data_IF_125995536612
#
_entry.id   IF_125995536612
#
_cell.length_a   1.000
_cell.length_b   1.000
_cell.length_c   1.000
_cell.angle_alpha   90.00
_cell.angle_beta   90.00
_cell.angle_gamma   90.00
#
_symmetry.space_group_name_H-M   'P 1'
#
loop_
_entity.id
_entity.type
_entity.pdbx_description
1 polymer ?
#
# COMPACT_ATOMS: atom_id res chain seq x y z
N UNK A 1 31.56 15.99 -20.17
CA UNK A 1 31.22 15.70 -18.28
C UNK A 1 30.23 17.04 -17.99
N UNK A 2 30.49 18.04 -18.12
CA UNK A 2 29.94 19.54 -17.51
C UNK A 2 28.41 19.48 -17.79
N UNK A 3 28.27 19.05 -19.10
CA UNK A 3 26.94 19.16 -20.12
C UNK A 3 25.87 18.06 -19.36
N UNK A 4 26.27 17.35 -19.57
CA UNK A 4 25.77 16.09 -19.09
C UNK A 4 25.09 15.63 -17.32
N UNK A 5 26.12 16.22 -17.07
CA UNK A 5 25.78 16.68 -15.29
C UNK A 5 24.31 17.47 -14.83
N UNK A 6 24.98 18.42 -15.43
CA UNK A 6 23.90 19.68 -16.01
C UNK A 6 22.21 19.05 -16.24
N UNK A 7 21.81 18.50 -17.18
CA UNK A 7 21.06 17.87 -17.76
C UNK A 7 20.41 16.73 -16.39
N UNK A 8 21.05 16.07 -16.01
CA UNK A 8 20.94 15.07 -15.03
C UNK A 8 20.21 15.51 -13.79
N UNK A 9 21.09 16.53 -13.31
CA UNK A 9 20.35 17.68 -12.15
C UNK A 9 19.48 18.49 -12.44
N UNK A 10 18.84 19.00 -13.95
CA UNK A 10 17.93 19.35 -14.68
C UNK A 10 16.23 18.46 -14.55
N UNK A 11 17.11 17.09 -14.82
CA UNK A 11 15.54 16.74 -15.32
C UNK A 11 15.42 15.54 -13.40
N UNK A 12 15.79 15.31 -12.56
CA UNK A 12 16.01 15.33 -11.21
C UNK A 12 15.39 16.50 -10.34
N UNK A 13 15.53 17.90 -10.50
CA UNK A 13 14.66 19.02 -10.43
C UNK A 13 13.28 18.89 -11.02
N UNK A 14 13.22 19.06 -12.00
CA UNK A 14 11.69 18.87 -12.81
C UNK A 14 11.02 17.59 -11.68
N UNK A 15 11.77 16.04 -12.13
CA UNK A 15 11.16 15.44 -11.42
C UNK A 15 10.55 15.33 -9.81
N UNK A 16 11.11 15.98 -9.53
CA UNK A 16 11.02 16.69 -7.92
C UNK A 16 9.91 17.89 -7.76
N UNK A 17 10.15 18.79 -8.48
CA UNK A 17 8.84 19.42 -8.50
C UNK A 17 7.39 18.90 -9.15
N UNK A 18 7.64 17.76 -9.90
CA UNK A 18 6.20 17.18 -10.62
C UNK A 18 6.04 16.50 -10.01
N UNK A 19 6.61 15.93 -8.85
CA UNK A 19 5.84 15.26 -7.50
C UNK A 19 5.30 15.81 -6.56
N UNK A 20 6.19 17.07 -5.89
CA UNK A 20 5.82 18.36 -4.78
C UNK A 20 4.48 19.13 -5.01
N UNK A 21 4.13 19.53 -6.55
CA UNK A 21 2.90 19.88 -6.88
C UNK A 21 1.30 19.10 -6.70
N UNK A 22 1.75 17.94 -6.69
CA UNK A 22 0.39 17.01 -6.70
C UNK A 22 0.50 16.39 -5.18
N UNK A 23 -0.71 17.22 -4.63
CA UNK A 23 -0.91 16.16 -2.72
C UNK A 23 -1.08 14.65 -3.06
N UNK A 24 -1.49 14.10 -4.39
CA UNK A 24 -1.85 13.11 -4.26
C UNK A 24 -0.50 11.96 -4.62
N UNK A 25 0.60 12.89 -5.33
CA UNK A 25 2.10 12.04 -5.23
C UNK A 25 2.59 12.04 -4.35
N UNK A 26 3.03 13.29 -3.15
CA UNK A 26 3.32 13.01 -2.06
C UNK A 26 2.51 12.23 -0.91
N UNK A 27 1.51 11.81 -0.90
CA UNK A 27 0.92 11.03 -0.29
C UNK A 27 1.16 9.54 -0.94
N UNK A 28 1.55 9.59 -1.73
CA UNK A 28 2.29 7.69 -2.50
C UNK A 28 3.62 8.03 -1.85
N UNK A 29 4.27 8.83 -2.34
CA UNK A 29 5.64 8.73 -1.58
C UNK A 29 5.99 8.56 -0.36
N UNK A 30 4.75 8.95 0.70
CA UNK A 30 4.89 8.81 2.14
C UNK A 30 4.39 7.50 2.27
N UNK A 31 3.42 7.23 2.09
CA UNK A 31 3.08 5.29 2.11
C UNK A 31 4.12 4.81 1.13
N UNK A 32 5.24 5.09 0.32
CA UNK A 32 5.96 3.85 -0.09
C UNK A 32 7.35 4.11 1.23
N UNK A 33 8.00 4.90 1.54
CA UNK A 33 8.62 5.58 2.72
C UNK A 33 8.22 4.71 3.35
N UNK A 34 6.59 4.91 4.33
CA UNK A 34 6.31 3.67 5.55
C UNK A 34 6.70 2.23 4.83
N UNK A 35 6.41 2.06 3.94
CA UNK A 35 6.77 0.76 3.66
C UNK A 35 8.14 0.05 4.19
N UNK A 36 9.42 0.88 3.45
CA UNK A 36 10.34 1.32 3.81
C UNK A 36 11.53 1.07 4.77
N UNK A 37 10.50 1.83 5.90
CA UNK A 37 10.69 2.05 7.11
C UNK A 37 10.95 0.89 7.69
N UNK A 38 9.98 0.05 7.76
CA UNK A 38 10.39 -1.75 7.67
C UNK A 38 11.40 -2.70 7.72
N UNK A 39 11.33 -1.98 6.75
CA UNK A 39 13.14 -3.00 6.02
C UNK A 39 14.59 -1.89 6.19
N UNK A 40 14.47 -0.98 6.26
CA UNK A 40 15.34 0.04 6.24
C UNK A 40 16.09 -0.11 7.90
N UNK A 41 14.99 0.22 8.51
CA UNK A 41 15.25 0.52 10.02
C UNK A 41 15.80 -0.63 10.98
N UNK A 42 15.39 -1.60 10.58
CA UNK A 42 16.31 -2.55 11.31
C UNK A 42 17.79 -2.93 10.97
N UNK A 43 18.29 -2.13 9.94
CA UNK A 43 19.36 -1.55 9.66
C UNK A 43 20.49 -0.83 10.30
N UNK A 44 19.27 0.15 10.30
CA UNK A 44 20.11 1.35 11.43
C UNK A 44 20.07 1.21 12.67
N UNK A 45 20.87 2.30 13.50
CA UNK A 45 20.93 2.75 14.92
C UNK A 45 19.41 2.88 15.38
N UNK A 46 19.00 2.40 16.20
CA UNK A 46 17.48 3.04 17.19
C UNK A 46 17.27 4.52 16.99
N UNK A 47 18.58 5.22 17.20
CA UNK A 47 18.80 6.82 17.28
C UNK A 47 18.20 7.34 15.71
N UNK A 48 18.76 6.88 14.88
CA UNK A 48 18.34 7.25 13.75
C UNK A 48 16.98 6.83 12.85
N UNK A 49 16.53 5.66 13.42
CA UNK A 49 15.20 4.77 12.98
C UNK A 49 14.45 5.98 13.20
N UNK A 50 14.28 6.37 15.13
CA UNK A 50 13.29 7.08 15.72
C UNK A 50 13.02 8.35 15.23
N UNK A 51 13.95 9.11 14.44
CA UNK A 51 14.17 10.18 14.00
C UNK A 51 13.67 10.69 12.91
N UNK A 52 13.51 9.41 11.73
CA UNK A 52 13.27 9.25 10.16
C UNK A 52 12.05 8.85 10.24
N UNK A 53 11.13 8.73 11.54
CA UNK A 53 9.79 7.86 11.64
C UNK A 53 9.34 8.23 11.35
N UNK A 54 7.75 7.95 10.00
CA UNK A 54 6.34 8.87 10.14
C UNK A 54 5.77 7.49 10.10
N UNK A 55 4.61 7.83 11.39
CA UNK A 55 4.21 6.78 11.70
C UNK A 55 2.32 6.89 11.70
N UNK A 56 1.78 8.34 11.05
CA UNK A 56 0.59 8.86 10.89
C UNK A 56 -0.03 8.63 9.46
N UNK A 57 -0.01 7.61 8.86
CA UNK A 57 -0.70 7.16 7.33
C UNK A 57 -1.89 6.85 7.29
N UNK A 58 -2.74 7.01 6.41
CA UNK A 58 -3.93 6.41 6.45
C UNK A 58 -4.00 5.27 5.72
N UNK A 59 -4.01 4.39 6.60
CA UNK A 59 -4.54 3.03 5.97
C UNK A 59 -5.27 2.70 4.71
N UNK A 60 -4.77 2.00 3.60
CA UNK A 60 -4.85 2.10 2.58
C UNK A 60 -6.44 1.22 2.33
N UNK A 61 -7.19 1.74 2.08
CA UNK A 61 -8.80 1.15 2.21
C UNK A 61 -9.03 -0.41 1.63
N UNK A 62 -8.54 -0.57 0.64
CA UNK A 62 -8.27 -1.22 -0.02
C UNK A 62 -7.95 -2.51 0.81
N UNK A 63 -6.94 -2.37 1.26
CA UNK A 63 -5.93 -3.60 1.66
C UNK A 63 -6.80 -4.24 3.11
N UNK A 64 -7.32 -2.54 3.93
CA UNK A 64 -7.83 -2.84 5.31
C UNK A 64 -9.81 -3.63 4.69
N UNK A 65 -10.23 -3.88 3.75
CA UNK A 65 -11.53 -4.22 3.59
C UNK A 65 -10.90 -5.24 2.43
N UNK A 66 -9.78 -5.89 1.98
CA UNK A 66 -9.45 -6.83 1.30
C UNK A 66 -9.42 -7.76 2.98
N UNK A 67 -8.52 -7.56 3.67
CA UNK A 67 -8.16 -7.91 5.35
C UNK A 67 -9.45 -8.46 6.04
N UNK A 68 -10.08 -7.19 6.09
CA UNK A 68 -11.88 -7.86 6.37
C UNK A 68 -12.61 -8.74 5.94
N UNK A 69 -12.91 -8.47 4.61
CA UNK A 69 -13.45 -10.08 3.50
C UNK A 69 -12.96 -10.99 4.12
N UNK A 70 -11.32 -11.18 3.93
CA UNK A 70 -10.67 -12.85 4.37
C UNK A 70 -11.02 -13.04 5.87
N UNK A 71 -11.00 -12.04 7.00
CA UNK A 71 -11.62 -12.58 8.27
C UNK A 71 -12.87 -12.87 7.98
N UNK A 72 -14.09 -12.10 7.47
CA UNK A 72 -15.05 -12.48 7.14
C UNK A 72 -15.50 -13.84 6.86
N UNK A 73 -14.55 -14.24 6.08
CA UNK A 73 -14.52 -15.89 5.32
C UNK A 73 -14.60 -17.24 6.54
N UNK A 74 -13.49 -15.94 7.31
CA UNK A 74 -13.10 -17.38 8.71
C UNK A 74 -12.74 -18.78 7.75
N UNK A 75 -12.81 -20.08 8.34
CA UNK A 75 -11.97 -21.08 8.02
C UNK A 75 -12.33 -21.87 7.28
N UNK A 76 -13.94 -21.95 7.13
CA UNK A 76 -14.85 -22.74 5.78
C UNK A 76 -15.60 -21.67 4.73
N UNK A 77 -14.89 -20.37 5.21
CA UNK A 77 -16.11 -19.75 4.02
C UNK A 77 -17.42 -19.55 4.38
N UNK A 78 -17.85 -18.11 3.67
CA UNK A 78 -19.43 -17.77 3.76
C UNK A 78 -20.51 -18.58 2.51
N UNK A 79 -19.66 -19.10 1.73
CA UNK A 79 -20.21 -20.23 1.06
C UNK A 79 -19.86 -19.27 -1.08
N UNK A 80 -20.22 -20.24 -1.56
CA UNK A 80 -20.13 -19.55 -3.34
C UNK A 80 -21.57 -18.73 -3.53
N UNK A 81 -21.16 -17.37 -3.89
CA UNK A 81 -22.18 -16.13 -3.81
C UNK A 81 -22.33 -15.51 -2.88
N UNK A 82 -21.98 -15.89 -1.41
CA UNK A 82 -22.49 -15.58 0.13
C UNK A 82 -21.74 -14.15 0.36
N UNK A 83 -20.13 -14.07 0.08
CA UNK A 83 -19.71 -13.12 0.36
C UNK A 83 -20.75 -11.65 0.50
N UNK A 84 -20.70 -10.80 1.68
CA UNK A 84 -21.17 -9.94 1.51
C UNK A 84 -19.84 -8.59 1.45
N UNK A 85 -19.03 -8.42 2.25
CA UNK A 85 -17.88 -7.73 1.73
C UNK A 85 -17.32 -7.12 0.85
N UNK A 86 -17.12 -8.47 0.03
CA UNK A 86 -16.99 -8.37 -1.53
C UNK A 86 -17.99 -7.71 -2.66
N UNK A 87 -19.04 -7.03 -2.24
CA UNK A 87 -20.33 -6.67 -2.85
C UNK A 87 -20.07 -5.45 -2.55
N UNK A 88 -19.81 -4.60 -1.46
CA UNK A 88 -20.04 -3.20 -1.25
C UNK A 88 -19.07 -2.78 -0.77
N UNK A 89 -17.70 -3.12 -0.41
CA UNK A 89 -16.76 -2.65 0.22
C UNK A 89 -15.60 -2.81 -0.49
N UNK A 90 -15.58 -3.87 -0.72
CA UNK A 90 -14.13 -4.00 -1.52
C UNK A 90 -14.00 -3.99 -3.38
N UNK A 91 -13.77 -3.18 -3.50
CA UNK A 91 -13.83 -2.61 -4.69
C UNK A 91 -12.86 -3.64 -5.70
N UNK A 92 -13.34 -3.46 -7.10
CA UNK A 92 -12.06 -4.44 -7.88
C UNK A 92 -12.09 -5.92 -7.28
N UNK A 93 -12.69 -6.79 -6.62
CA UNK A 93 -13.04 -7.71 -5.78
C UNK A 93 -12.27 -9.12 -7.25
N UNK A 94 -12.79 -8.46 -8.54
CA UNK A 94 -12.74 -9.45 -9.41
C UNK A 94 -11.14 -9.37 -10.16
N UNK A 95 -10.50 -8.63 -9.94
CA UNK A 95 -9.02 -8.46 -10.36
C UNK A 95 -7.92 -8.42 -9.13
N UNK A 96 -7.75 -7.38 -8.58
CA UNK A 96 -6.68 -6.78 -8.23
C UNK A 96 -6.96 -7.30 -6.05
N UNK A 97 -8.15 -8.01 -6.10
CA UNK A 97 -8.52 -8.20 -4.55
C UNK A 97 -9.38 -9.96 -4.59
N UNK A 98 -9.25 -10.51 -6.41
CA UNK A 98 -9.82 -11.75 -6.08
C UNK A 98 -9.95 -12.51 -4.79
N UNK A 99 -8.24 -12.77 -4.50
CA UNK A 99 -8.07 -13.95 -3.28
C UNK A 99 -8.94 -13.45 -2.21
N UNK A 100 -9.03 -12.32 -1.55
CA UNK A 100 -9.74 -11.85 -0.45
C UNK A 100 -11.35 -12.01 -1.13
N UNK A 101 -11.97 -11.93 -1.99
CA UNK A 101 -13.01 -12.51 -2.24
C UNK A 101 -12.84 -14.08 -2.39
N UNK A 102 -12.27 -14.93 -2.68
CA UNK A 102 -11.92 -16.12 -2.87
C UNK A 102 -12.48 -16.77 -0.96
N UNK A 103 -11.78 -15.98 -0.54
CA UNK A 103 -11.05 -16.32 0.95
C UNK A 103 -12.35 -15.97 2.06
N UNK A 104 -12.93 -15.08 1.69
CA UNK A 104 -14.10 -14.69 1.96
C UNK A 104 -15.30 -15.76 2.00
N UNK A 105 -15.03 -16.30 0.70
CA UNK A 105 -15.96 -17.26 -0.01
C UNK A 105 -15.88 -18.85 0.65
N UNK A 106 -14.86 -18.97 0.37
CA UNK A 106 -14.03 -20.77 0.24
C UNK A 106 -13.70 -20.73 1.81
N UNK A 107 -13.27 -19.50 2.62
CA UNK A 107 -12.11 -19.55 3.87
C UNK A 107 -10.78 -20.04 3.68
N UNK A 108 -10.32 -19.71 4.74
CA UNK A 108 -8.80 -20.01 4.69
C UNK A 108 -8.37 -21.41 4.53
N UNK A 109 -9.21 -23.03 5.03
CA UNK A 109 -8.94 -24.07 4.05
C UNK A 109 -9.25 -24.72 2.88
N UNK A 110 -10.23 -23.92 2.00
CA UNK A 110 -10.79 -23.93 0.78
C UNK A 110 -10.03 -23.64 -0.56
#
# INVERSE_FOLDING_TARGET
AHLFGLIISGAFAISVLAIVTSEHRILRLKLWWSNLQNSLFTLLPDRLANALRISDLPESYQVFHAGNAMHNGGLFGQGLGLGQIKLGFLSEVHTDMVLAGIAEEWGFLG
#
